data_IF_193171187588
#
_entry.id   IF_193171187588
#
_cell.length_a   1.000
_cell.length_b   1.000
_cell.length_c   1.000
_cell.angle_alpha   90.00
_cell.angle_beta   90.00
_cell.angle_gamma   90.00
#
_symmetry.space_group_name_H-M   'P 1'
#
loop_
_entity.id
_entity.type
_entity.pdbx_description
1 polymer ?
#
# COMPACT_ATOMS: atom_id res chain seq x y z
N UNK A 1 16.32 -7.75 6.53
CA UNK A 1 16.25 -6.30 5.69
C UNK A 1 17.12 -5.64 4.71
N UNK A 2 17.86 -6.32 5.08
CA UNK A 2 19.09 -5.96 4.06
C UNK A 2 19.22 -6.37 2.80
N UNK A 3 18.51 -7.49 2.60
CA UNK A 3 18.02 -7.96 1.28
C UNK A 3 16.94 -7.21 0.41
N UNK A 4 16.16 -7.04 1.59
CA UNK A 4 14.33 -6.21 0.92
C UNK A 4 15.20 -4.83 0.64
N UNK A 5 16.31 -4.17 1.37
CA UNK A 5 16.98 -3.22 0.63
C UNK A 5 17.30 -2.71 -0.77
N UNK A 6 18.82 -3.97 -0.78
CA UNK A 6 19.05 -4.54 -2.05
C UNK A 6 18.52 -4.84 -2.96
N UNK A 7 17.15 -5.42 -2.75
CA UNK A 7 16.25 -5.78 -3.93
C UNK A 7 15.25 -4.58 -4.78
N UNK A 8 14.65 -3.60 -3.40
CA UNK A 8 13.82 -2.52 -3.67
C UNK A 8 15.83 -1.37 -4.56
N UNK A 9 16.29 -1.38 -3.61
CA UNK A 9 17.57 -0.48 -4.83
C UNK A 9 18.01 -0.57 -6.39
N UNK A 10 17.91 -2.24 -6.22
CA UNK A 10 18.05 -2.36 -7.64
C UNK A 10 16.58 -2.09 -8.87
N UNK A 11 15.49 -2.53 -7.90
CA UNK A 11 14.30 -2.20 -9.24
C UNK A 11 13.99 -0.55 -8.81
N UNK A 12 14.32 0.04 -7.85
CA UNK A 12 13.90 1.51 -7.65
C UNK A 12 15.56 2.19 -8.85
N UNK A 13 16.62 1.82 -9.08
CA UNK A 13 17.65 2.35 -10.30
C UNK A 13 17.16 2.18 -11.76
N UNK A 14 16.26 0.56 -11.76
CA UNK A 14 15.71 -0.04 -12.98
C UNK A 14 14.60 1.56 -13.49
N UNK A 15 13.47 1.34 -12.31
CA UNK A 15 11.98 2.36 -12.41
C UNK A 15 12.99 3.71 -13.12
N UNK A 16 14.01 4.14 -12.21
CA UNK A 16 14.22 5.83 -12.49
C UNK A 16 15.51 5.96 -13.91
N UNK A 17 15.88 5.03 -14.50
CA UNK A 17 16.70 4.30 -15.82
C UNK A 17 15.41 4.39 -16.75
N UNK A 18 14.24 4.11 -16.65
CA UNK A 18 13.20 4.23 -17.13
C UNK A 18 11.85 5.30 -17.24
N UNK A 19 12.48 6.47 -16.63
CA UNK A 19 11.81 7.65 -16.38
C UNK A 19 11.06 8.02 -15.27
N UNK A 20 10.71 6.64 -14.46
CA UNK A 20 9.80 6.42 -13.66
C UNK A 20 9.95 7.87 -12.48
N UNK A 21 9.12 8.63 -12.22
CA UNK A 21 9.74 10.18 -11.42
C UNK A 21 9.19 9.57 -10.17
N UNK A 22 7.91 8.70 -10.03
CA UNK A 22 7.80 8.12 -8.58
C UNK A 22 8.61 7.69 -7.80
N UNK A 23 9.44 6.07 -9.01
CA UNK A 23 10.58 5.89 -8.29
C UNK A 23 11.66 6.55 -7.57
N UNK A 24 11.55 7.73 -8.44
CA UNK A 24 12.93 9.15 -7.91
C UNK A 24 12.80 9.36 -6.45
N UNK A 25 10.96 9.62 -6.15
CA UNK A 25 10.00 10.26 -4.86
C UNK A 25 10.46 9.14 -3.93
N UNK A 26 10.19 7.58 -4.36
CA UNK A 26 10.59 6.90 -3.24
C UNK A 26 12.11 6.93 -2.59
N UNK A 27 12.56 6.64 -3.55
CA UNK A 27 14.27 6.96 -3.11
C UNK A 27 14.66 7.98 -2.75
N UNK A 28 14.21 9.09 -3.10
CA UNK A 28 14.47 10.55 -1.99
C UNK A 28 13.75 10.33 -0.55
N UNK A 29 12.68 10.16 -0.75
CA UNK A 29 12.05 9.86 0.79
C UNK A 29 12.46 8.64 1.38
N UNK A 30 13.33 7.66 0.55
CA UNK A 30 14.36 6.67 1.91
C UNK A 30 15.25 7.30 2.48
N UNK A 31 16.08 7.66 1.50
CA UNK A 31 17.50 8.63 1.87
C UNK A 31 17.04 9.37 3.16
N UNK A 32 15.83 9.86 3.41
CA UNK A 32 15.55 11.67 4.26
C UNK A 32 14.92 10.66 5.39
N UNK A 33 14.75 9.25 5.17
CA UNK A 33 14.34 8.27 6.63
C UNK A 33 15.04 8.27 7.49
N UNK A 34 14.53 8.79 9.25
CA UNK A 34 15.49 8.51 9.96
C UNK A 34 15.84 7.02 10.70
N UNK A 35 16.60 6.29 11.05
CA UNK A 35 16.66 5.42 11.72
C UNK A 35 15.33 5.35 12.74
N UNK A 36 14.64 3.82 13.08
CA UNK A 36 13.56 3.33 13.65
C UNK A 36 14.18 3.09 14.90
N UNK A 37 13.86 3.77 16.14
CA UNK A 37 14.35 3.62 17.57
C UNK A 37 13.56 2.25 17.81
N UNK A 38 14.18 1.33 18.26
CA UNK A 38 13.31 0.27 19.00
C UNK A 38 12.46 0.30 19.60
N UNK A 39 11.17 0.16 19.81
CA UNK A 39 10.22 0.13 20.98
C UNK A 39 10.54 -1.08 22.14
N UNK A 40 10.82 -2.17 21.77
CA UNK A 40 11.08 -2.98 23.24
C UNK A 40 11.99 -4.28 22.26
N UNK A 41 12.86 -5.00 23.24
CA UNK A 41 13.73 -6.12 22.77
C UNK A 41 12.79 -7.25 21.76
N UNK A 42 13.20 -7.82 20.60
CA UNK A 42 12.69 -8.86 19.73
C UNK A 42 13.55 -10.01 19.52
N UNK A 43 12.82 -10.78 19.78
CA UNK A 43 13.56 -12.22 19.20
C UNK A 43 14.71 -11.90 18.38
N UNK A 44 15.42 -13.08 18.34
CA UNK A 44 16.91 -12.88 17.91
C UNK A 44 16.68 -13.28 15.88
N UNK A 45 17.34 -12.01 15.13
CA UNK A 45 16.63 -12.27 14.04
C UNK A 45 15.61 -11.27 13.34
N UNK A 46 15.07 -10.96 14.57
CA UNK A 46 14.00 -9.91 14.62
C UNK A 46 14.53 -8.61 14.50
N UNK A 47 13.15 -7.34 13.59
CA UNK A 47 14.34 -6.02 13.36
C UNK A 47 12.66 -5.06 13.63
N UNK A 48 13.00 -4.08 13.83
CA UNK A 48 12.11 -2.73 14.03
C UNK A 48 12.28 -2.30 12.34
N UNK A 49 10.98 -2.32 11.93
CA UNK A 49 11.10 -1.24 10.73
C UNK A 49 10.04 -0.99 10.20
N UNK A 50 9.71 0.18 9.34
CA UNK A 50 8.27 0.70 9.05
C UNK A 50 8.28 0.46 7.05
N UNK A 51 6.46 0.35 6.83
CA UNK A 51 6.23 0.34 5.53
C UNK A 51 7.09 0.84 4.64
N UNK A 52 7.14 1.81 4.47
CA UNK A 52 8.25 2.82 3.88
C UNK A 52 9.32 1.68 3.83
N UNK A 53 9.97 0.94 4.65
CA UNK A 53 11.27 0.20 4.97
C UNK A 53 11.41 -0.83 4.43
N UNK A 54 10.16 -1.27 4.83
CA UNK A 54 10.27 -2.74 4.40
C UNK A 54 9.53 -3.14 3.16
N UNK A 55 8.52 -2.46 2.56
CA UNK A 55 7.99 -2.92 1.33
C UNK A 55 8.75 -2.16 0.06
N UNK A 56 8.47 -3.03 -1.30
CA UNK A 56 9.03 -2.16 -2.26
C UNK A 56 8.70 -0.79 -2.52
N UNK A 57 7.26 -0.57 -2.11
CA UNK A 57 7.05 1.08 -1.98
C UNK A 57 5.77 1.24 -1.00
N UNK A 58 5.11 2.03 -1.05
CA UNK A 58 4.27 2.55 -0.26
C UNK A 58 3.79 3.84 -1.00
N UNK A 59 1.94 3.54 -1.75
CA UNK A 59 1.97 5.10 -2.09
C UNK A 59 0.74 5.61 -2.07
N UNK A 60 0.67 6.43 -2.31
CA UNK A 60 -0.55 7.00 -1.55
C UNK A 60 -1.49 7.47 -2.52
N UNK A 61 -2.72 7.22 -2.21
CA UNK A 61 -3.88 7.71 -3.71
C UNK A 61 -3.93 9.07 -3.91
N UNK A 62 -4.52 8.84 -5.24
CA UNK A 62 -4.63 10.34 -5.83
C UNK A 62 -5.45 10.93 -5.21
N UNK A 63 -5.57 12.02 -4.54
CA UNK A 63 -6.03 12.71 -3.09
C UNK A 63 -7.25 13.79 -3.62
N UNK A 64 -7.89 13.31 -4.99
CA UNK A 64 -9.30 14.02 -5.08
C UNK A 64 -10.31 12.89 -6.01
N UNK A 65 -11.41 13.45 -5.84
CA UNK A 65 -12.25 12.18 -6.19
C UNK A 65 -12.45 11.97 -7.41
N UNK A 66 -12.54 10.81 -7.24
CA UNK A 66 -12.50 10.10 -9.36
C UNK A 66 -14.14 10.47 -9.87
N UNK A 67 -14.08 11.09 -11.41
CA UNK A 67 -15.42 10.63 -11.88
C UNK A 67 -15.72 9.25 -11.60
N UNK A 68 -17.24 9.34 -11.69
CA UNK A 68 -18.19 7.89 -11.58
C UNK A 68 -19.05 7.46 -12.31
N UNK A 69 -18.49 6.32 -12.73
CA UNK A 69 -19.51 5.85 -14.13
C UNK A 69 -20.52 4.48 -13.35
N UNK A 70 -21.34 4.23 -13.89
CA UNK A 70 -22.24 3.27 -13.85
C UNK A 70 -21.46 1.39 -13.57
N UNK A 71 -20.77 1.52 -14.76
CA UNK A 71 -19.65 0.20 -14.56
C UNK A 71 -18.27 0.56 -15.14
N UNK A 72 -17.47 -0.41 -15.01
CA UNK A 72 -16.40 -0.17 -15.31
C UNK A 72 -15.25 -0.97 -14.02
N UNK A 73 -14.17 -0.07 -13.80
CA UNK A 73 -13.15 -0.66 -12.84
C UNK A 73 -13.56 -0.14 -11.27
N UNK A 74 -13.54 -0.93 -10.82
CA UNK A 74 -13.78 -0.78 -9.08
C UNK A 74 -12.88 0.50 -8.91
N UNK A 75 -13.45 1.31 -7.88
CA UNK A 75 -13.41 2.43 -7.44
C UNK A 75 -13.45 1.98 -5.45
N UNK A 76 -12.13 1.43 -5.03
CA UNK A 76 -12.34 0.90 -3.59
C UNK A 76 -11.76 2.22 -2.75
N UNK A 77 -13.19 2.69 -2.11
CA UNK A 77 -13.33 3.08 -0.85
C UNK A 77 -12.67 3.23 0.39
N UNK A 78 -12.58 3.92 1.62
CA UNK A 78 -12.34 3.57 2.31
C UNK A 78 -13.76 2.29 3.16
N UNK A 79 -14.74 2.38 2.70
CA UNK A 79 -16.08 1.78 3.14
C UNK A 79 -16.07 0.42 2.35
N UNK A 80 -15.18 0.40 1.44
CA UNK A 80 -14.92 -0.78 0.91
C UNK A 80 -14.07 -1.79 1.29
N UNK A 81 -13.38 -1.49 2.82
CA UNK A 81 -12.29 -2.31 3.06
C UNK A 81 -12.59 -2.36 4.32
N UNK A 82 -13.28 -3.71 5.03
CA UNK A 82 -13.34 -4.19 5.95
C UNK A 82 -12.89 -5.53 6.44
N UNK A 83 -12.21 -5.88 7.72
CA UNK A 83 -11.97 -6.93 8.46
C UNK A 83 -10.91 -7.41 7.38
N UNK A 84 -9.95 -7.36 6.96
CA UNK A 84 -8.97 -8.05 5.98
C UNK A 84 -9.37 -8.01 4.42
N UNK A 85 -10.72 -7.63 4.13
CA UNK A 85 -11.37 -8.24 3.47
C UNK A 85 -12.18 -6.81 2.32
N UNK A 86 -12.15 -6.50 0.90
CA UNK A 86 -12.81 -6.10 -0.16
C UNK A 86 -13.99 -6.11 -0.05
N UNK A 87 -15.18 -5.52 -0.07
CA UNK A 87 -16.32 -5.17 -0.62
C UNK A 87 -16.71 -5.07 -1.92
N UNK A 88 -16.74 -5.51 -2.83
CA UNK A 88 -17.05 -5.02 -4.03
C UNK A 88 -18.66 -5.39 -4.56
N UNK A 89 -19.00 -6.03 -3.98
CA UNK A 89 -20.54 -6.16 -4.04
C UNK A 89 -21.21 -4.54 -4.09
N UNK A 90 -21.34 -4.24 -2.54
CA UNK A 90 -22.32 -3.17 -1.96
C UNK A 90 -21.63 -1.71 -1.80
N UNK A 91 -22.30 -0.99 -2.54
CA UNK A 91 -22.34 0.17 -2.68
C UNK A 91 -20.78 1.04 -3.25
N UNK A 92 -20.60 -0.49 -4.08
CA UNK A 92 -18.83 0.00 -4.64
C UNK A 92 -19.37 0.94 -6.10
N UNK A 93 -18.22 2.05 -6.37
CA UNK A 93 -17.96 2.83 -7.56
C UNK A 93 -17.32 2.44 -8.51
N UNK A 94 -17.40 2.76 -9.96
CA UNK A 94 -16.63 2.82 -10.90
C UNK A 94 -16.09 3.49 -11.50
N UNK A 95 -15.17 3.24 -12.18
CA UNK A 95 -14.13 4.20 -13.29
C UNK A 95 -13.89 4.02 -14.66
N UNK A 96 -13.93 5.12 -15.48
CA UNK A 96 -13.38 4.51 -16.85
C UNK A 96 -12.12 4.08 -16.99
N UNK A 97 -11.52 3.26 -18.24
CA UNK A 97 -9.76 3.24 -17.77
C UNK A 97 -9.27 4.27 -17.91
N UNK A 98 -9.54 5.83 -18.41
CA UNK A 98 -9.04 6.94 -18.57
C UNK A 98 -8.21 7.82 -16.80
N UNK A 99 -9.72 7.40 -16.68
CA UNK A 99 -9.51 8.13 -14.75
C UNK A 99 -8.90 6.75 -14.52
N UNK A 100 -8.99 5.59 -14.55
CA UNK A 100 -8.34 4.65 -13.78
C UNK A 100 -6.83 4.82 -14.15
N UNK A 101 -6.00 4.86 -15.18
CA UNK A 101 -4.85 5.00 -15.67
C UNK A 101 -4.21 6.60 -15.22
N UNK A 102 -5.03 8.23 -14.99
CA UNK A 102 -4.67 9.24 -14.22
C UNK A 102 -4.19 8.65 -12.55
N UNK A 103 -5.66 8.37 -12.12
CA UNK A 103 -5.51 8.13 -10.63
C UNK A 103 -4.47 7.34 -10.29
N UNK A 104 -4.13 6.07 -11.16
CA UNK A 104 -3.03 5.10 -10.84
C UNK A 104 -1.84 5.42 -11.47
N UNK A 105 -1.57 6.74 -11.79
CA UNK A 105 -0.13 6.64 -12.68
C UNK A 105 0.91 7.11 -12.06
N UNK A 106 0.96 7.03 -10.31
CA UNK A 106 2.11 6.57 -9.71
C UNK A 106 2.15 5.23 -9.71
N UNK A 107 1.26 4.22 -9.43
CA UNK A 107 1.29 2.96 -9.58
C UNK A 107 0.22 2.16 -9.66
N UNK A 108 0.05 1.44 -10.72
CA UNK A 108 -1.21 0.27 -10.79
C UNK A 108 -1.18 -0.45 -9.83
N UNK A 109 -1.83 -0.59 -9.16
CA UNK A 109 -2.67 -1.86 -8.23
C UNK A 109 -2.71 -2.85 -8.91
N UNK A 110 -1.70 -4.44 -8.48
CA UNK A 110 -1.45 -5.38 -9.23
C UNK A 110 -2.44 -6.41 -7.86
N UNK A 111 -2.65 -7.85 -8.48
CA UNK A 111 -2.62 -8.57 -7.23
C UNK A 111 -1.70 -8.47 -6.36
N UNK A 112 -2.10 -9.26 -4.82
CA UNK A 112 -0.98 -9.37 -3.82
C UNK A 112 -0.43 -8.15 -2.96
N UNK A 113 -0.95 -7.19 -3.87
CA UNK A 113 -0.93 -5.26 -3.31
C UNK A 113 -1.89 -5.59 -2.27
N UNK A 114 -1.42 -4.69 -1.35
CA UNK A 114 -2.39 -4.39 0.23
C UNK A 114 -3.15 -3.09 -0.10
N UNK A 115 -4.15 -2.71 -0.36
CA UNK A 115 -4.70 -1.27 0.02
C UNK A 115 -5.26 -1.22 1.84
N UNK A 116 -4.70 -0.03 1.85
CA UNK A 116 -4.34 0.12 3.54
C UNK A 116 -5.42 1.63 3.49
N UNK A 117 -5.97 1.65 4.41
CA UNK A 117 -6.87 2.70 4.88
C UNK A 117 -6.29 3.70 5.58
N UNK A 118 -5.87 5.20 5.89
CA UNK A 118 -4.89 6.21 6.71
C UNK A 118 -6.21 6.87 7.26
N UNK A 119 -7.77 6.50 7.06
CA UNK A 119 -8.44 7.62 8.10
C UNK A 119 -9.56 6.74 7.39
N UNK A 120 -10.78 7.16 8.32
CA UNK A 120 -12.63 7.48 8.33
C UNK A 120 -12.77 5.91 7.40
N UNK A 121 -12.45 4.89 8.25
CA UNK A 121 -12.02 4.17 9.85
C UNK A 121 -10.21 3.91 9.31
N UNK A 122 -9.08 5.07 10.10
CA UNK A 122 -8.50 4.47 9.71
C UNK A 122 -7.58 2.83 10.30
N UNK A 123 -6.92 2.63 9.81
CA UNK A 123 -6.23 0.90 10.04
C UNK A 123 -6.67 -0.12 9.72
N UNK A 124 -7.99 0.01 8.42
CA UNK A 124 -8.15 -1.19 7.79
C UNK A 124 -6.91 -1.86 6.87
N UNK A 125 -7.41 -2.90 6.15
CA UNK A 125 -6.16 -3.18 4.86
C UNK A 125 -6.46 -4.31 4.37
N UNK A 126 -7.01 -4.91 2.59
CA UNK A 126 -7.18 -6.16 2.52
C UNK A 126 -6.05 -6.07 1.27
N UNK A 127 -5.83 -7.37 0.83
CA UNK A 127 -4.92 -8.26 -0.26
C UNK A 127 -5.93 -7.98 -1.61
N UNK A 128 -5.32 -7.26 -2.71
CA UNK A 128 -6.07 -7.64 -3.58
C UNK A 128 -6.03 -8.72 -4.56
N UNK A 129 -7.09 -9.23 -4.49
CA UNK A 129 -7.01 -10.85 -5.32
C UNK A 129 -6.81 -10.94 -6.57
N UNK A 130 -6.86 -12.46 -6.71
CA UNK A 130 -6.28 -12.50 -8.32
C UNK A 130 -7.30 -12.05 -9.54
N UNK A 131 -6.99 -11.51 -10.36
CA UNK A 131 -7.51 -11.39 -11.42
C UNK A 131 -8.83 -10.17 -10.91
N UNK A 132 -8.79 -9.40 -10.30
CA UNK A 132 -9.31 -7.98 -9.72
C UNK A 132 -8.26 -7.03 -9.90
N UNK A 133 -8.72 -6.21 -11.10
CA UNK A 133 -8.40 -4.79 -10.93
C UNK A 133 -9.59 -3.46 -10.50
N UNK A 134 -8.66 -3.00 -9.58
CA UNK A 134 -9.26 -2.02 -8.97
C UNK A 134 -8.40 -0.79 -9.28
N UNK A 135 -8.93 0.81 -8.45
CA UNK A 135 -8.32 1.85 -8.65
C UNK A 135 -8.72 2.07 -6.94
N UNK A 136 -7.66 3.32 -6.60
CA UNK A 136 -7.56 3.91 -5.38
C UNK A 136 -8.24 4.64 -5.11
N UNK A 137 -9.50 4.83 -4.27
CA UNK A 137 -10.38 6.23 -4.00
C UNK A 137 -9.42 6.62 -3.00
N UNK A 138 -9.94 8.34 -2.55
CA UNK A 138 -9.11 9.00 -1.62
C UNK A 138 -8.91 8.31 -0.36
N UNK A 139 -8.20 8.55 0.42
CA UNK A 139 -7.39 8.42 1.88
C UNK A 139 -7.43 6.60 2.10
N UNK A 140 -6.77 6.31 1.03
CA UNK A 140 -6.37 4.90 0.33
C UNK A 140 -4.56 5.00 0.59
N UNK A 141 -3.92 4.22 0.60
CA UNK A 141 -2.40 3.71 0.52
C UNK A 141 -1.94 2.49 -0.34
N UNK A 142 -1.43 2.19 -1.34
CA UNK A 142 -0.68 1.50 -1.88
C UNK A 142 -0.01 0.89 -0.88
N UNK A 143 0.41 -0.67 -0.59
CA UNK A 143 1.53 -1.38 -0.20
C UNK A 143 2.28 -2.32 -0.92
N UNK A 144 3.09 -2.05 -1.66
CA UNK A 144 3.55 -3.72 -2.86
C UNK A 144 4.83 -4.21 -1.69
N UNK A 145 4.33 -5.63 -1.21
CA UNK A 145 6.16 -5.86 -0.36
C UNK A 145 6.71 -6.83 -1.66
N UNK A 146 8.03 -7.02 -1.36
CA UNK A 146 8.85 -8.22 -1.53
C UNK A 146 8.53 -9.22 -0.91
N UNK A 147 7.27 -10.03 -1.50
CA UNK A 147 7.24 -11.17 -1.30
C UNK A 147 7.84 -12.38 -0.96
N UNK A 148 9.54 -12.16 -1.52
CA UNK A 148 10.14 -13.65 -0.94
C UNK A 148 10.39 -13.34 0.62
N UNK A 149 10.72 -11.87 0.94
CA UNK A 149 11.50 -11.54 1.87
C UNK A 149 10.38 -11.01 2.96
N UNK A 150 9.07 -10.63 2.35
CA UNK A 150 8.07 -9.94 3.67
C UNK A 150 6.69 -10.54 2.84
N UNK A 151 6.44 -11.42 3.45
CA UNK A 151 4.65 -12.07 3.09
C UNK A 151 3.66 -10.77 3.66
N UNK A 152 2.96 -10.52 2.41
CA UNK A 152 1.90 -9.83 2.20
C UNK A 152 0.67 -10.08 3.25
N UNK A 153 0.32 -11.44 3.70
CA UNK A 153 -0.50 -12.04 4.28
C UNK A 153 -0.06 -11.52 6.12
N UNK A 154 1.51 -11.51 6.15
CA UNK A 154 1.93 -11.44 7.98
C UNK A 154 1.63 -10.05 8.03
N UNK A 155 2.27 -8.61 6.87
CA UNK A 155 1.77 -7.53 7.25
C UNK A 155 0.12 -7.57 7.10
N UNK A 156 -0.80 -7.86 6.41
CA UNK A 156 -1.74 -7.88 6.98
C UNK A 156 -2.55 -8.07 8.01
N UNK A 157 -1.81 -9.22 8.89
CA UNK A 157 -2.29 -9.85 10.07
C UNK A 157 -2.04 -8.50 10.97
N UNK A 158 -0.70 -8.12 10.49
CA UNK A 158 0.34 -7.38 12.03
C UNK A 158 -0.38 -6.08 11.49
N UNK A 159 -1.51 -5.69 10.50
CA UNK A 159 -1.86 -4.16 10.89
C UNK A 159 -3.29 -4.50 11.52
N UNK A 160 -3.93 -5.86 10.93
CA UNK A 160 -5.30 -6.32 11.65
C UNK A 160 -5.22 -6.63 13.39
N UNK A 161 -3.58 -6.89 14.01
CA UNK A 161 -3.66 -6.80 15.50
C UNK A 161 -4.13 -5.91 15.94
N UNK A 162 -4.66 -6.78 17.22
CA UNK A 162 -4.73 -5.56 18.23
C UNK A 162 -3.78 -4.80 18.35
N UNK A 163 -2.90 -5.17 18.99
CA UNK A 163 -1.38 -4.33 18.89
C UNK A 163 -1.15 -2.60 18.28
N UNK A 164 -1.41 -3.23 16.99
CA UNK A 164 -1.10 -2.46 15.84
C UNK A 164 -2.57 -1.03 15.89
N UNK A 165 -3.19 -1.73 15.65
CA UNK A 165 -4.86 -0.86 16.12
C UNK A 165 -4.92 0.01 16.89
N UNK A 166 -4.64 -0.29 18.17
CA UNK A 166 -4.39 0.06 19.53
C UNK A 166 -3.14 1.33 19.06
N UNK A 167 -1.83 1.23 18.67
CA UNK A 167 -1.15 2.13 18.35
C UNK A 167 -1.62 3.09 17.44
N UNK A 168 -2.25 2.77 16.25
CA UNK A 168 -2.62 3.60 15.26
C UNK A 168 -3.92 4.55 15.84
N UNK A 169 -5.14 4.12 16.96
CA UNK A 169 -5.67 5.38 17.71
C UNK A 169 -5.11 5.99 18.27
N UNK A 170 -3.98 5.91 19.30
CA UNK A 170 -3.32 6.51 19.55
C UNK A 170 -2.48 7.95 19.71
N UNK A 171 -2.27 7.87 17.85
CA UNK A 171 -1.61 9.05 17.13
C UNK A 171 -2.79 10.32 16.56
#
# INVERSE_FOLDING_TARGET
MEQIKKERDNWLSKQISNGNSEAKRIKTKLEKLNEIKPFNKLPNKWCWTSFITSCLFVIDCHNKTAPYIDKGIYLVRTTNIKNGKFDLKNKIKFVDEDTYKFWSRRAFPIEGDIVFTREAPMGEAAIIPENTKLCLGQRTMLLRTLNDFLSNKYLLFNILSEVFQQKIQKE
#
